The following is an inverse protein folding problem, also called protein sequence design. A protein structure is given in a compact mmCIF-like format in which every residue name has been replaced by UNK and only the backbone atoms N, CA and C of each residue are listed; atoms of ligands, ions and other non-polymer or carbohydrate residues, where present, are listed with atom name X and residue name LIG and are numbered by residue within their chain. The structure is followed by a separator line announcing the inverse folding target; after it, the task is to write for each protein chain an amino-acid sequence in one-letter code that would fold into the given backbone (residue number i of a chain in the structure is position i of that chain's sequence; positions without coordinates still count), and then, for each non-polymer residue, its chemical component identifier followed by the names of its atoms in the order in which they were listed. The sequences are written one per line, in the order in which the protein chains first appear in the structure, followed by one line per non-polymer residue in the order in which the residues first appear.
data_IF_157746945242
#
_entry.id   IF_157746945242
#
_cell.length_a   1.000
_cell.length_b   1.000
_cell.length_c   1.000
_cell.angle_alpha   90.00
_cell.angle_beta   90.00
_cell.angle_gamma   90.00
#
_symmetry.space_group_name_H-M   'P 1'
#
loop_
_entity.id
_entity.type
_entity.pdbx_description
1 polymer ?
#
# COMPACT_ATOMS: atom_id res chain seq x y z
N UNK A 1 17.59 -9.27 -21.98
CA UNK A 1 16.76 -9.69 -20.64
C UNK A 1 15.40 -9.61 -21.08
N UNK A 2 14.37 -10.34 -20.93
CA UNK A 2 13.27 -10.60 -21.22
C UNK A 2 12.62 -9.91 -19.88
N UNK A 3 12.36 -8.96 -19.75
CA UNK A 3 11.30 -8.67 -18.40
C UNK A 3 10.16 -9.47 -18.51
N UNK A 4 10.24 -10.29 -17.37
CA UNK A 4 9.38 -11.74 -17.47
C UNK A 4 7.99 -10.50 -16.82
N UNK A 5 6.67 -10.55 -17.81
CA UNK A 5 5.78 -9.91 -17.02
C UNK A 5 5.29 -10.08 -15.64
N UNK A 6 5.37 -9.05 -14.77
CA UNK A 6 5.21 -8.82 -13.29
C UNK A 6 3.72 -9.42 -13.59
N UNK A 7 2.98 -10.45 -13.55
CA UNK A 7 2.05 -10.53 -13.63
C UNK A 7 0.76 -9.48 -13.55
N UNK A 8 -0.34 -9.22 -14.72
CA UNK A 8 -0.84 -8.45 -14.74
C UNK A 8 -2.08 -8.20 -13.61
N UNK A 9 -1.82 -8.84 -12.86
CA UNK A 9 -2.91 -8.95 -11.29
C UNK A 9 -2.58 -8.76 -10.18
N UNK A 10 -0.86 -8.66 -10.30
CA UNK A 10 0.00 -7.98 -9.04
C UNK A 10 0.13 -7.06 -8.97
N UNK A 11 -0.70 -5.77 -7.98
CA UNK A 11 -0.50 -4.49 -7.86
C UNK A 11 0.22 -4.35 -6.93
N UNK A 12 1.38 -2.85 -6.53
CA UNK A 12 1.63 -2.58 -5.30
C UNK A 12 1.40 -1.13 -5.25
N UNK A 13 1.35 -0.87 -4.32
CA UNK A 13 0.58 0.13 -3.47
C UNK A 13 1.89 1.17 -2.68
N UNK A 14 2.54 2.05 -3.39
CA UNK A 14 3.78 2.66 -2.34
C UNK A 14 3.00 4.25 -1.56
N UNK A 15 3.23 3.98 -0.55
CA UNK A 15 2.27 4.94 0.80
C UNK A 15 3.57 5.52 1.54
N UNK A 16 3.68 6.71 1.20
CA UNK A 16 4.45 7.44 2.08
C UNK A 16 4.13 8.90 2.78
N UNK A 17 4.30 8.79 4.47
CA UNK A 17 3.63 9.50 5.09
C UNK A 17 5.20 9.97 6.23
N UNK A 18 4.59 11.70 6.31
CA UNK A 18 5.51 12.01 7.56
C UNK A 18 6.20 11.36 8.17
N UNK A 19 5.07 10.88 8.91
CA UNK A 19 5.20 10.26 10.55
C UNK A 19 4.32 8.83 10.30
N UNK A 20 4.41 8.08 11.70
CA UNK A 20 3.56 7.21 12.13
C UNK A 20 2.34 7.49 12.33
N UNK A 21 1.95 9.03 13.02
CA UNK A 21 0.98 9.43 13.17
C UNK A 21 -0.17 9.49 12.17
N UNK A 22 0.48 9.98 11.17
CA UNK A 22 -0.12 10.11 9.45
C UNK A 22 -0.84 8.62 8.97
N UNK A 23 0.20 7.72 9.29
CA UNK A 23 -0.37 6.45 8.98
C UNK A 23 -1.24 5.89 10.18
N UNK A 24 -1.33 6.13 11.14
CA UNK A 24 -2.66 5.90 11.90
C UNK A 24 -3.87 6.95 11.47
N UNK A 25 -3.73 7.63 11.44
CA UNK A 25 -5.02 8.67 10.69
C UNK A 25 -4.98 8.36 9.48
N UNK A 26 -4.94 8.30 8.58
CA UNK A 26 -4.88 7.51 7.13
C UNK A 26 -6.01 6.38 7.53
N UNK A 27 -5.60 5.48 7.76
CA UNK A 27 -6.29 4.40 8.14
C UNK A 27 -7.54 4.30 9.11
N UNK A 28 -8.12 5.41 9.32
CA UNK A 28 -9.45 5.89 10.24
C UNK A 28 -10.00 6.66 9.01
N UNK A 29 -10.01 6.76 7.92
CA UNK A 29 -10.27 7.83 6.81
C UNK A 29 -11.21 6.85 6.18
N UNK A 30 -12.61 7.38 5.65
CA UNK A 30 -13.77 6.57 5.34
C UNK A 30 -13.23 6.36 4.13
N UNK A 31 -12.34 6.24 3.02
CA UNK A 31 -12.01 6.07 1.71
C UNK A 31 -10.83 5.24 1.94
N UNK A 32 -10.40 5.11 3.29
CA UNK A 32 -9.27 3.69 3.23
C UNK A 32 -10.28 2.90 3.95
N UNK A 33 -11.19 2.44 4.89
CA UNK A 33 -11.54 1.30 5.30
C UNK A 33 -12.73 1.52 4.01
N UNK A 34 -13.38 2.01 3.12
CA UNK A 34 -14.64 1.55 1.85
C UNK A 34 -13.45 0.58 1.14
N UNK A 35 -11.96 0.97 0.90
CA UNK A 35 -10.86 0.43 0.00
C UNK A 35 -10.69 -0.96 0.41
N UNK A 36 -10.79 -0.91 1.79
CA UNK A 36 -10.35 -2.78 2.90
C UNK A 36 -11.72 -3.47 2.71
N UNK A 37 -12.87 -2.70 2.86
CA UNK A 37 -14.12 -3.58 2.52
C UNK A 37 -14.24 -4.32 1.03
N UNK A 38 -13.85 -3.18 -0.43
CA UNK A 38 -14.21 -3.59 -1.29
C UNK A 38 -13.04 -4.50 -1.92
N UNK A 39 -11.79 -4.47 -1.47
CA UNK A 39 -10.88 -5.07 -1.56
C UNK A 39 -10.96 -6.76 -1.16
N UNK A 40 -11.42 -7.11 -0.15
CA UNK A 40 -12.14 -8.46 0.48
C UNK A 40 -12.18 -9.53 -0.40
N UNK A 41 -13.43 -8.95 -1.38
CA UNK A 41 -13.79 -9.74 -2.58
C UNK A 41 -13.09 -10.01 -3.98
N UNK A 42 -11.54 -8.96 -3.73
CA UNK A 42 -11.22 -8.86 -4.97
C UNK A 42 -9.41 -9.69 -4.76
N UNK A 43 -9.44 -9.92 -3.97
CA UNK A 43 -7.82 -10.26 -3.08
C UNK A 43 -7.65 -11.87 -3.89
N UNK A 44 -6.63 -12.43 -4.11
CA UNK A 44 -6.53 -13.68 -4.52
C UNK A 44 -5.70 -14.07 -3.36
N UNK A 45 -5.40 -13.60 -2.41
CA UNK A 45 -4.64 -13.65 -1.26
C UNK A 45 -4.11 -12.55 -0.26
N UNK A 46 -4.16 -13.15 0.87
CA UNK A 46 -3.60 -11.61 2.27
C UNK A 46 -2.81 -10.45 1.00
N UNK A 47 -2.81 -9.41 1.62
CA UNK A 47 -1.50 -8.07 1.16
C UNK A 47 -0.89 -8.42 2.19
N UNK A 48 0.34 -8.07 1.27
CA UNK A 48 1.83 -7.66 2.11
C UNK A 48 2.08 -6.33 2.28
N UNK A 49 2.69 -6.09 3.30
CA UNK A 49 3.34 -5.13 3.34
C UNK A 49 5.25 -4.81 3.93
N UNK A 50 5.81 -4.39 3.14
CA UNK A 50 6.71 -3.92 3.53
C UNK A 50 7.17 -2.20 3.93
N UNK A 51 7.62 -2.44 5.25
CA UNK A 51 8.17 -0.97 5.46
C UNK A 51 9.38 -0.28 4.99
N UNK A 52 9.91 0.95 4.71
CA UNK A 52 10.97 1.36 4.49
C UNK A 52 11.11 2.50 5.49
N UNK A 53 12.92 3.01 5.42
CA UNK A 53 13.36 3.89 5.94
C UNK A 53 13.95 4.82 5.13
N UNK A 54 12.17 6.53 4.67
CA UNK A 54 12.95 7.61 4.04
C UNK A 54 14.17 8.12 4.66
N UNK A 55 15.28 7.95 3.38
CA UNK A 55 16.13 8.89 3.45
C UNK A 55 16.08 10.11 3.19
N UNK A 56 15.45 10.34 2.13
CA UNK A 56 15.67 11.71 1.30
C UNK A 56 14.27 12.09 0.40
N UNK A 57 13.62 12.91 0.17
CA UNK A 57 14.28 14.05 0.84
C UNK A 57 14.25 14.20 2.41
N UNK A 58 15.41 14.72 2.60
CA UNK A 58 15.26 15.47 4.56
C UNK A 58 13.80 16.09 4.63
N UNK A 59 12.89 16.11 5.46
CA UNK A 59 11.78 16.04 6.57
C UNK A 59 12.25 17.66 6.93
#
# INVERSE_FOLDING_TARGET
MSAGSRGETRFFIYEAYKDDEAVLAHKKTPHYLACVEKLEEMMSQPRQKRSFIGLLPQV
#
